data_IF_609585524743
#
_entry.id   IF_609585524743
#
_cell.length_a   1.000
_cell.length_b   1.000
_cell.length_c   1.000
_cell.angle_alpha   90.00
_cell.angle_beta   90.00
_cell.angle_gamma   90.00
#
_symmetry.space_group_name_H-M   'P 1'
#
loop_
_entity.id
_entity.type
_entity.pdbx_description
1 polymer ?
#
# COMPACT_ATOMS: atom_id res chain seq x y z
N UNK A 1 4.02 23.94 -13.72
CA UNK A 1 3.54 23.91 -12.21
C UNK A 1 4.66 23.25 -11.40
N UNK A 2 5.21 24.20 -10.52
CA UNK A 2 6.81 24.28 -9.66
C UNK A 2 6.34 22.90 -8.95
N UNK A 3 7.88 21.95 -8.38
CA UNK A 3 7.74 20.66 -7.64
C UNK A 3 7.13 21.24 -6.31
N UNK A 4 7.48 22.32 -5.58
CA UNK A 4 6.41 22.70 -4.76
C UNK A 4 5.34 22.97 -4.07
N UNK A 5 4.16 22.99 -5.30
CA UNK A 5 2.75 23.30 -5.52
C UNK A 5 2.79 21.77 -5.44
N UNK A 6 3.18 21.14 -6.16
CA UNK A 6 2.90 18.92 -6.51
C UNK A 6 2.95 18.55 -4.77
N UNK A 7 3.65 18.64 -4.47
CA UNK A 7 4.15 18.39 -3.21
C UNK A 7 3.12 18.64 -1.86
N UNK A 8 3.12 19.71 -1.92
CA UNK A 8 1.87 20.79 -0.95
C UNK A 8 0.27 20.14 -1.48
N UNK A 9 0.46 19.50 -2.52
CA UNK A 9 -1.28 19.19 -3.09
C UNK A 9 -1.47 17.78 -2.80
N UNK A 10 -0.33 16.97 -2.42
CA UNK A 10 0.20 15.23 -2.25
C UNK A 10 -0.07 14.95 -0.47
N UNK A 11 0.37 16.32 0.20
CA UNK A 11 0.78 16.01 1.63
C UNK A 11 -0.27 16.38 2.22
N UNK A 12 -1.62 17.35 1.73
CA UNK A 12 -2.86 18.19 2.05
C UNK A 12 -4.03 16.63 1.26
N UNK A 13 -3.89 16.28 0.48
CA UNK A 13 -4.43 14.42 0.32
C UNK A 13 -4.22 13.63 1.33
N UNK A 14 -3.20 13.28 1.37
CA UNK A 14 -2.28 12.81 2.67
C UNK A 14 -2.86 12.85 4.07
N UNK A 15 -3.13 14.49 4.56
CA UNK A 15 -3.75 14.68 5.56
C UNK A 15 -5.30 14.42 5.60
N UNK A 16 -5.71 14.69 4.74
CA UNK A 16 -7.33 13.77 4.34
C UNK A 16 -7.82 12.79 4.46
N UNK A 17 -6.69 12.09 3.73
CA UNK A 17 -6.68 10.64 3.84
C UNK A 17 -6.72 10.02 5.39
N UNK A 18 -5.91 11.10 6.24
CA UNK A 18 -5.65 10.55 7.42
C UNK A 18 -7.00 10.59 8.74
N UNK A 19 -7.17 11.45 8.39
CA UNK A 19 -8.43 12.47 9.06
C UNK A 19 -9.85 11.08 8.99
N UNK A 20 -10.20 11.13 7.11
CA UNK A 20 -10.96 9.97 7.11
C UNK A 20 -10.52 8.44 8.07
N UNK A 21 -9.58 8.47 8.12
CA UNK A 21 -8.97 6.90 8.61
C UNK A 21 -9.48 7.11 9.98
N UNK A 22 -9.36 8.51 10.46
CA UNK A 22 -9.11 9.34 12.13
C UNK A 22 -10.94 8.62 12.51
N UNK A 23 -11.55 9.32 11.54
CA UNK A 23 -12.86 8.88 11.82
C UNK A 23 -13.50 7.71 11.73
N UNK A 24 -13.20 7.04 11.01
CA UNK A 24 -13.51 5.35 11.13
C UNK A 24 -13.12 4.70 11.74
N UNK A 25 -12.10 5.41 12.90
CA UNK A 25 -11.69 4.35 13.78
C UNK A 25 -12.03 4.56 15.37
N UNK A 26 -13.24 5.04 15.51
CA UNK A 26 -14.21 4.96 16.62
C UNK A 26 -14.14 3.91 17.35
N UNK A 27 -13.23 3.55 17.82
CA UNK A 27 -12.80 2.00 18.69
C UNK A 27 -13.32 2.99 20.50
N UNK A 28 -13.98 1.64 20.99
CA UNK A 28 -13.64 2.04 22.41
C UNK A 28 -12.37 1.14 23.36
N UNK A 29 -12.06 1.77 24.36
CA UNK A 29 -10.65 0.99 25.08
C UNK A 29 -10.78 -0.28 25.49
N UNK A 30 -12.55 -0.55 25.39
CA UNK A 30 -12.56 -1.93 25.62
C UNK A 30 -12.44 -3.11 24.00
N UNK A 31 -12.55 -2.70 23.17
CA UNK A 31 -11.93 -2.89 21.93
C UNK A 31 -10.70 -3.12 21.32
N UNK A 32 -9.88 -2.09 22.07
CA UNK A 32 -8.42 -2.70 21.87
C UNK A 32 -8.13 -3.52 22.81
N UNK A 33 -8.75 -4.05 23.84
CA UNK A 33 -7.84 -4.97 24.76
C UNK A 33 -8.08 -6.22 24.53
N UNK A 34 -6.60 -6.89 23.98
CA UNK A 34 -6.37 -7.96 23.41
C UNK A 34 -6.37 -8.31 22.39
N UNK A 35 -6.72 -7.33 21.30
CA UNK A 35 -6.80 -6.83 19.86
C UNK A 35 -5.45 -6.17 19.69
N UNK A 36 -4.85 -6.35 18.41
CA UNK A 36 -3.95 -5.23 17.06
C UNK A 36 -4.87 -4.93 16.06
N UNK A 37 -5.09 -4.26 15.55
CA UNK A 37 -4.99 -3.65 13.97
C UNK A 37 -4.15 -2.91 13.62
N UNK A 38 -4.02 -3.31 11.75
CA UNK A 38 -3.38 -2.72 10.94
C UNK A 38 -4.04 -1.94 9.86
N UNK A 39 -3.46 -1.19 9.02
CA UNK A 39 -3.46 -1.05 7.77
C UNK A 39 -2.90 -1.37 6.73
N UNK A 40 -3.11 -1.69 5.65
CA UNK A 40 -2.43 -2.24 4.53
C UNK A 40 -2.80 -1.16 3.75
N UNK A 41 -1.67 -0.86 2.88
CA UNK A 41 -2.04 0.37 1.55
C UNK A 41 -1.11 -0.38 0.34
N UNK A 42 -1.44 -0.30 -0.73
CA UNK A 42 -1.19 -0.86 -1.81
C UNK A 42 -0.92 0.94 -2.72
N UNK A 43 -0.33 0.58 -3.58
CA UNK A 43 0.26 1.58 -5.05
C UNK A 43 -0.74 1.82 -6.06
N UNK A 44 -1.30 0.51 -6.21
CA UNK A 44 -1.72 -0.33 -7.19
C UNK A 44 -3.47 -0.58 -6.88
N UNK A 45 -4.33 -0.74 -7.51
CA UNK A 45 -5.50 -1.24 -7.05
C UNK A 45 -5.59 -2.59 -6.52
N UNK A 46 -6.13 -2.68 -5.63
CA UNK A 46 -6.12 -4.60 -5.06
C UNK A 46 -7.70 -4.60 -5.12
N UNK A 47 -7.98 -5.23 -6.40
CA UNK A 47 -9.24 -5.83 -6.55
C UNK A 47 -9.56 -7.01 -7.32
N UNK A 48 -10.49 -7.91 -6.91
CA UNK A 48 -10.86 -9.32 -7.45
C UNK A 48 -9.82 -10.04 -6.89
N UNK A 49 -9.10 -10.55 -7.75
CA UNK A 49 -8.01 -12.26 -7.37
C UNK A 49 -7.12 -11.21 -5.92
N UNK A 50 -6.21 -10.23 -6.25
CA UNK A 50 -5.51 -9.31 -5.66
C UNK A 50 -6.17 -9.03 -3.95
N UNK A 51 -7.35 -8.68 -3.80
CA UNK A 51 -7.82 -8.78 -2.72
C UNK A 51 -7.86 -9.97 -2.03
N UNK A 52 -8.89 -10.77 -2.54
CA UNK A 52 -8.55 -12.29 -2.28
C UNK A 52 -7.30 -13.10 -1.91
N UNK A 53 -6.04 -12.83 -2.69
CA UNK A 53 -4.47 -13.56 -2.39
C UNK A 53 -4.51 -12.37 -1.14
N UNK A 54 -4.39 -10.80 -0.85
CA UNK A 54 -4.33 -10.45 0.56
C UNK A 54 -5.07 -10.89 1.16
N UNK A 55 -6.10 -11.24 1.52
CA UNK A 55 -7.01 -11.27 2.65
C UNK A 55 -6.49 -13.20 2.86
N UNK A 56 -6.31 -14.03 2.38
CA UNK A 56 -5.66 -15.14 2.21
C UNK A 56 -4.55 -15.22 3.50
N UNK A 57 -2.76 -13.99 2.47
CA UNK A 57 -2.13 -14.23 3.28
C UNK A 57 -1.90 -13.51 4.88
N UNK A 58 -2.96 -12.25 4.76
CA UNK A 58 -3.36 -12.03 6.15
C UNK A 58 -4.07 -13.00 7.01
N UNK A 59 -4.44 -13.39 6.21
CA UNK A 59 -5.62 -14.61 7.36
C UNK A 59 -4.68 -15.86 7.96
N UNK A 60 -3.66 -16.22 7.23
CA UNK A 60 -2.95 -17.60 7.48
C UNK A 60 -1.76 -16.86 9.07
N UNK A 61 -1.71 -15.49 8.74
CA UNK A 61 -1.18 -14.52 10.06
C UNK A 61 -1.84 -14.53 11.17
N UNK A 62 -3.27 -15.05 11.18
CA UNK A 62 -4.22 -14.35 11.89
C UNK A 62 -5.31 -13.12 11.96
N UNK A 63 -5.10 -12.25 11.15
CA UNK A 63 -5.48 -11.41 10.33
C UNK A 63 -6.70 -11.67 10.30
N UNK A 64 -7.76 -10.72 10.65
CA UNK A 64 -9.11 -10.50 10.30
C UNK A 64 -9.40 -9.45 9.67
N UNK A 65 -10.18 -9.63 8.22
CA UNK A 65 -10.46 -8.99 7.54
C UNK A 65 -11.52 -7.45 8.95
N UNK A 66 -11.40 -6.20 8.79
CA UNK A 66 -12.14 -5.57 9.36
C UNK A 66 -13.43 -4.34 8.77
N UNK A 67 -12.30 -4.05 7.58
CA UNK A 67 -12.80 -2.89 6.88
C UNK A 67 -11.95 -2.74 5.31
N UNK A 68 -12.68 -2.53 4.38
CA UNK A 68 -11.91 -2.03 3.40
C UNK A 68 -12.63 -0.70 2.99
N UNK A 69 -11.16 0.46 3.32
CA UNK A 69 -11.85 1.91 3.12
C UNK A 69 -12.07 2.30 1.38
N UNK A 70 -10.97 1.43 0.60
CA UNK A 70 -10.94 1.81 -1.07
C UNK A 70 -10.20 0.53 -1.26
N UNK A 71 -9.80 0.64 -2.99
CA UNK A 71 -9.22 -0.20 -3.60
C UNK A 71 -7.47 -0.14 -3.20
N UNK A 72 -6.99 0.43 -2.48
CA UNK A 72 -5.25 0.55 -1.88
C UNK A 72 -5.58 0.18 -0.43
N UNK A 73 -6.26 0.51 0.51
CA UNK A 73 -6.32 0.60 1.66
C UNK A 73 -7.69 -0.26 2.20
N UNK A 74 -6.94 -1.29 3.43
CA UNK A 74 -7.84 -2.12 4.28
C UNK A 74 -6.97 -2.16 5.26
N UNK A 75 -8.28 -2.49 6.40
CA UNK A 75 -8.00 -2.46 7.71
C UNK A 75 -8.35 -4.17 7.92
N UNK A 76 -7.02 -4.69 8.98
CA UNK A 76 -7.18 -6.28 9.74
C UNK A 76 -7.27 -5.71 11.28
N UNK A 77 -7.62 -6.87 11.98
CA UNK A 77 -7.45 -7.07 13.10
C UNK A 77 -7.22 -8.43 13.33
N UNK A 78 -6.34 -8.48 14.79
CA UNK A 78 -5.70 -9.49 15.24
C UNK A 78 -6.12 -10.07 16.29
N UNK A 79 -5.35 -10.97 16.98
CA UNK A 79 -5.33 -11.50 18.71
C UNK A 79 -4.21 -11.24 18.57
N UNK A 80 -3.88 -10.32 19.93
CA UNK A 80 -2.59 -10.72 20.15
C UNK A 80 -1.80 -12.11 20.67
N UNK A 81 -2.70 -13.32 20.71
CA UNK A 81 -1.99 -14.24 21.14
C UNK A 81 -1.32 -15.41 19.87
N UNK A 82 -1.80 -14.10 18.77
CA UNK A 82 -1.48 -15.03 17.11
C UNK A 82 0.29 -14.76 17.66
N UNK A 83 0.51 -13.67 18.07
CA UNK A 83 2.17 -12.59 18.12
C UNK A 83 3.08 -14.17 18.71
N UNK A 84 3.20 -15.07 19.27
CA UNK A 84 3.72 -16.24 19.80
C UNK A 84 4.02 -17.43 18.57
N UNK A 85 3.29 -16.99 17.44
CA UNK A 85 3.39 -18.10 16.03
C UNK A 85 3.94 -16.78 15.22
N UNK A 86 3.87 -15.44 15.54
CA UNK A 86 5.27 -14.70 14.21
C UNK A 86 6.06 -15.19 14.14
N UNK A 87 7.12 -15.78 14.73
CA UNK A 87 8.48 -16.26 14.23
C UNK A 87 8.21 -17.43 13.29
N UNK A 88 6.83 -18.17 12.90
CA UNK A 88 7.03 -19.16 11.99
C UNK A 88 6.35 -18.25 10.92
N UNK A 89 6.47 -17.20 10.46
CA UNK A 89 5.02 -16.73 9.12
C UNK A 89 6.34 -16.85 8.33
N UNK A 90 5.74 -16.82 7.17
CA UNK A 90 6.76 -16.88 5.73
C UNK A 90 6.75 -15.68 5.18
N UNK A 91 5.95 -14.47 5.76
CA UNK A 91 5.43 -13.38 5.25
C UNK A 91 5.20 -12.64 6.36
N UNK A 92 5.79 -11.61 6.48
CA UNK A 92 6.13 -10.29 7.82
C UNK A 92 4.51 -9.98 8.48
N UNK A 93 4.38 -10.41 9.90
CA UNK A 93 2.88 -10.36 10.10
C UNK A 93 2.62 -9.02 10.00
N UNK A 94 3.47 -7.82 10.74
CA UNK A 94 3.23 -6.40 10.61
C UNK A 94 3.74 -5.67 9.32
N UNK A 95 3.75 -6.22 8.11
CA UNK A 95 3.95 -5.58 6.68
C UNK A 95 2.45 -4.82 6.99
N UNK A 96 2.94 -3.34 6.59
CA UNK A 96 1.93 -2.44 5.41
C UNK A 96 2.04 -2.28 4.10
N UNK A 97 2.65 -2.73 3.68
CA UNK A 97 2.90 -2.23 2.15
C UNK A 97 1.94 -3.38 1.32
N UNK A 98 1.42 -3.68 0.85
CA UNK A 98 0.96 -4.68 -0.52
C UNK A 98 1.12 -4.61 -1.92
N UNK A 99 2.57 -5.29 -2.53
CA UNK A 99 2.51 -5.38 -3.63
C UNK A 99 3.85 -4.40 -4.26
N UNK A 100 4.47 -3.92 -5.29
CA UNK A 100 5.20 -3.02 -5.06
C UNK A 100 5.25 -1.41 -4.76
N UNK A 101 6.24 -1.18 -3.51
CA UNK A 101 5.90 0.51 -2.55
C UNK A 101 6.37 1.07 -3.66
N UNK A 102 5.83 2.25 -3.31
CA UNK A 102 5.67 3.52 -3.92
C UNK A 102 7.14 3.92 -4.86
N UNK A 103 8.31 4.14 -3.87
CA UNK A 103 9.35 4.17 -4.20
C UNK A 103 10.22 3.08 -5.65
N UNK A 104 9.47 2.00 -5.29
CA UNK A 104 10.55 0.68 -6.69
C UNK A 104 9.58 1.24 -7.78
N UNK A 105 8.22 1.39 -7.17
CA UNK A 105 7.09 1.50 -8.71
C UNK A 105 7.55 2.87 -9.59
N UNK A 106 7.83 4.43 -8.92
CA UNK A 106 8.40 5.28 -9.29
C UNK A 106 9.64 5.32 -10.33
N UNK A 107 10.96 4.63 -9.27
CA UNK A 107 11.93 4.52 -9.93
C UNK A 107 11.49 2.90 -11.45
N UNK A 108 10.80 2.03 -11.22
CA UNK A 108 10.63 1.89 -12.22
C UNK A 108 10.15 2.65 -13.51
N UNK A 109 8.89 3.28 -13.13
CA UNK A 109 8.45 4.40 -14.04
C UNK A 109 9.30 5.01 -14.81
N UNK A 110 10.17 5.85 -13.78
CA UNK A 110 11.07 6.96 -14.84
C UNK A 110 12.75 6.23 -15.27
N UNK A 111 12.65 4.74 -14.98
CA UNK A 111 13.65 3.84 -15.78
C UNK A 111 13.07 3.97 -17.31
N UNK A 112 11.67 3.50 -17.11
CA UNK A 112 11.29 3.01 -18.62
C UNK A 112 10.78 4.38 -19.74
N UNK A 113 10.75 5.44 -18.56
CA UNK A 113 10.60 7.04 -19.60
C UNK A 113 11.73 7.08 -20.14
N UNK A 114 12.63 6.91 -19.65
CA UNK A 114 13.87 7.71 -19.41
C UNK A 114 14.62 6.09 -21.07
N UNK A 115 14.47 5.15 -20.94
CA UNK A 115 14.55 3.90 -21.90
C UNK A 115 14.30 4.60 -23.06
N UNK A 116 12.64 4.55 -23.07
CA UNK A 116 11.80 5.23 -24.28
C UNK A 116 12.52 6.28 -24.99
N UNK A 117 12.62 7.16 -24.55
CA UNK A 117 13.22 8.84 -24.45
C UNK A 117 14.47 8.33 -25.58
N UNK A 118 15.53 7.37 -25.04
CA UNK A 118 16.68 6.91 -25.00
C UNK A 118 16.38 6.21 -27.02
N UNK A 119 15.40 5.40 -26.61
CA UNK A 119 15.14 4.73 -27.77
C UNK A 119 14.49 5.45 -28.98
N UNK A 120 13.82 6.42 -28.83
CA UNK A 120 13.55 7.15 -29.78
C UNK A 120 14.23 8.57 -30.38
N UNK A 121 15.06 8.77 -29.50
CA UNK A 121 16.34 9.54 -29.69
C UNK A 121 17.18 8.43 -30.76
N UNK A 122 17.40 7.38 -30.53
CA UNK A 122 18.43 6.34 -31.88
C UNK A 122 17.80 6.42 -32.66
N UNK A 123 16.17 6.26 -32.61
CA UNK A 123 15.41 5.90 -34.35
C UNK A 123 15.27 7.27 -34.83
N UNK A 124 15.39 8.21 -34.55
CA UNK A 124 15.30 9.70 -34.90
C UNK A 124 16.46 9.77 -35.52
N UNK A 125 18.15 9.68 -34.78
CA UNK A 125 19.18 9.59 -35.52
C UNK A 125 19.57 8.83 -36.40
N UNK A 126 19.07 7.79 -36.32
CA UNK A 126 19.61 6.75 -37.48
C UNK A 126 18.85 6.63 -38.52
N UNK A 127 17.91 7.52 -38.35
CA UNK A 127 16.52 8.16 -40.02
C UNK A 127 17.25 9.10 -40.29
N UNK A 128 18.17 10.14 -39.84
CA UNK A 128 18.86 10.96 -40.66
C UNK A 128 20.10 10.89 -41.24
N UNK A 129 20.64 10.09 -40.97
CA UNK A 129 21.78 9.21 -41.46
C UNK A 129 21.51 8.22 -42.51
#
# INVERSE_FOLDING_TARGET
MSAGAAAAAAAAQQAKMREEEEQLTVYKADDLTGWEFKIVRSVTRMSGDKFNTLCAEEAQNGWELVEKFDDTRVRFKRRIEWRARDQYAEIDPYRTQYGIGETKFALLLMGAIILGIAVITVIIVAAQS
#
